data_IF_608335003109
#
_entry.id   IF_608335003109
#
_cell.length_a   1.000
_cell.length_b   1.000
_cell.length_c   1.000
_cell.angle_alpha   90.00
_cell.angle_beta   90.00
_cell.angle_gamma   90.00
#
_symmetry.space_group_name_H-M   'P 1'
#
loop_
_entity.id
_entity.type
_entity.pdbx_description
1 polymer ?
#
# COMPACT_ATOMS: atom_id res chain seq x y z
N UNK A 1 8.92 29.80 0.43
CA UNK A 1 9.99 28.88 1.97
C UNK A 1 10.02 27.66 0.70
N UNK A 2 11.58 26.99 0.45
CA UNK A 2 11.90 25.91 -0.22
C UNK A 2 11.78 25.10 0.81
N UNK A 3 11.03 23.87 0.63
CA UNK A 3 10.53 22.55 1.78
C UNK A 3 11.55 21.76 1.10
N UNK A 4 12.66 20.90 2.53
CA UNK A 4 12.83 20.01 2.56
C UNK A 4 12.45 18.62 2.97
N UNK A 5 12.14 17.98 1.70
CA UNK A 5 11.36 16.99 1.98
C UNK A 5 12.31 15.16 2.86
N UNK A 6 11.77 15.49 3.95
CA UNK A 6 12.29 13.54 4.16
C UNK A 6 11.87 12.60 3.96
N UNK A 7 12.33 11.82 3.14
CA UNK A 7 11.75 9.89 3.10
C UNK A 7 11.61 9.12 4.07
N UNK A 8 10.41 8.82 4.65
CA UNK A 8 10.64 7.65 5.59
C UNK A 8 10.84 6.54 5.33
N UNK A 9 10.19 6.31 4.13
CA UNK A 9 9.79 4.93 3.45
C UNK A 9 10.94 4.09 3.70
N UNK A 10 12.24 4.48 2.86
CA UNK A 10 13.35 3.57 3.75
C UNK A 10 13.26 3.19 4.99
N UNK A 11 13.20 3.96 5.85
CA UNK A 11 13.15 3.97 7.60
C UNK A 11 12.02 2.85 7.82
N UNK A 12 11.58 2.88 7.03
CA UNK A 12 10.28 1.75 7.02
C UNK A 12 10.44 0.08 6.61
N UNK A 13 11.32 0.14 5.38
CA UNK A 13 12.04 -0.82 4.64
C UNK A 13 13.07 -1.59 5.74
N UNK A 14 13.90 -0.38 6.66
CA UNK A 14 14.68 -1.40 7.69
C UNK A 14 13.98 -1.55 8.38
N UNK A 15 12.96 -1.42 9.10
CA UNK A 15 12.40 -2.08 9.66
C UNK A 15 11.30 -3.34 9.41
N UNK A 16 10.78 -3.24 8.05
CA UNK A 16 10.35 -4.73 7.39
C UNK A 16 11.66 -5.73 7.13
N UNK A 17 12.84 -4.98 6.85
CA UNK A 17 13.68 -6.63 6.99
C UNK A 17 13.59 -7.12 8.10
N UNK A 18 14.14 -6.49 9.35
CA UNK A 18 14.29 -7.11 10.38
C UNK A 18 13.11 -7.82 10.79
N UNK A 19 11.94 -7.27 10.66
CA UNK A 19 10.69 -8.28 10.68
C UNK A 19 10.76 -9.30 9.97
N UNK A 20 10.56 -9.60 8.81
CA UNK A 20 11.04 -10.57 7.61
C UNK A 20 12.08 -11.28 8.12
N UNK A 21 12.97 -11.09 8.41
CA UNK A 21 14.24 -12.11 8.59
C UNK A 21 13.83 -12.80 10.05
N UNK A 22 12.97 -12.18 11.16
CA UNK A 22 12.58 -12.70 12.58
C UNK A 22 11.35 -13.56 11.83
N UNK A 23 10.50 -13.12 11.17
CA UNK A 23 9.61 -14.30 10.42
C UNK A 23 9.93 -15.42 10.02
N UNK A 24 10.90 -15.11 9.06
CA UNK A 24 11.33 -15.82 8.20
C UNK A 24 12.25 -17.51 9.39
N UNK A 25 12.86 -17.04 10.13
CA UNK A 25 13.56 -17.32 11.48
C UNK A 25 12.65 -18.39 12.21
N UNK A 26 11.53 -18.08 12.73
CA UNK A 26 10.87 -18.12 13.72
C UNK A 26 9.53 -19.19 13.16
N UNK A 27 9.30 -18.55 12.10
CA UNK A 27 8.27 -19.70 10.96
C UNK A 27 8.84 -20.27 9.89
N UNK A 28 8.42 -22.04 10.11
CA UNK A 28 8.89 -22.68 8.99
C UNK A 28 7.23 -22.62 8.05
N UNK A 29 7.28 -23.22 6.75
CA UNK A 29 6.60 -24.38 5.97
C UNK A 29 6.02 -25.34 6.87
N UNK A 30 4.66 -24.96 7.39
CA UNK A 30 4.18 -26.36 7.58
C UNK A 30 3.59 -26.96 6.57
N UNK A 31 3.77 -28.28 6.64
CA UNK A 31 2.41 -28.99 5.64
C UNK A 31 1.14 -28.33 6.15
N UNK A 32 0.51 -28.68 5.52
CA UNK A 32 -1.04 -27.57 5.54
C UNK A 32 -1.73 -28.11 6.58
N UNK A 33 -2.49 -27.66 7.25
CA UNK A 33 -3.25 -27.37 8.45
C UNK A 33 -4.02 -29.16 8.94
N UNK A 34 -3.72 -29.57 9.88
CA UNK A 34 -4.17 -31.21 10.07
C UNK A 34 -5.24 -31.29 9.74
N UNK A 35 -6.06 -32.01 9.26
CA UNK A 35 -7.37 -32.17 8.90
C UNK A 35 -7.98 -32.25 10.09
N UNK A 36 -8.14 -31.82 11.22
CA UNK A 36 -8.98 -31.55 12.09
C UNK A 36 -10.07 -30.41 12.00
N UNK A 37 -9.52 -29.32 11.00
CA UNK A 37 -10.53 -28.25 10.79
C UNK A 37 -11.44 -28.25 9.87
N UNK A 38 -11.96 -29.14 9.54
CA UNK A 38 -13.46 -29.56 8.44
C UNK A 38 -14.51 -29.35 9.33
N UNK A 39 -14.67 -28.90 11.03
CA UNK A 39 -15.67 -28.91 11.47
C UNK A 39 -15.86 -28.15 12.49
N UNK A 40 -16.48 -26.60 11.85
CA UNK A 40 -16.82 -26.04 12.84
C UNK A 40 -17.36 -24.94 12.43
N UNK A 41 -19.24 -24.67 13.06
CA UNK A 41 -19.81 -23.89 12.99
C UNK A 41 -19.27 -22.65 13.92
N UNK A 42 -18.93 -21.54 13.52
CA UNK A 42 -19.33 -19.97 13.52
C UNK A 42 -19.13 -19.66 15.27
N UNK A 43 -17.76 -20.62 15.92
CA UNK A 43 -18.23 -20.23 17.27
C UNK A 43 -16.75 -20.71 18.36
N UNK A 44 -16.26 -21.62 17.40
CA UNK A 44 -14.43 -21.54 18.36
C UNK A 44 -13.72 -20.87 17.76
N UNK A 45 -13.26 -19.67 18.08
CA UNK A 45 -11.82 -19.08 18.05
C UNK A 45 -10.65 -20.39 17.20
N UNK A 46 -10.90 -20.11 15.64
CA UNK A 46 -10.12 -21.03 15.02
C UNK A 46 -8.65 -21.47 15.83
N UNK A 47 -7.69 -22.58 16.01
CA UNK A 47 -6.67 -22.94 16.81
C UNK A 47 -5.98 -22.31 15.69
N UNK A 48 -5.83 -21.20 14.79
CA UNK A 48 -4.60 -20.43 14.58
C UNK A 48 -3.28 -20.78 14.72
N UNK A 49 -2.83 -20.50 14.04
CA UNK A 49 -1.24 -20.60 14.43
C UNK A 49 -0.73 -19.43 14.00
N UNK A 50 -1.54 -18.78 15.54
CA UNK A 50 -1.06 -17.25 16.19
C UNK A 50 0.59 -17.07 15.51
N UNK A 51 1.38 -17.83 15.68
CA UNK A 51 2.74 -17.48 15.14
C UNK A 51 3.00 -16.36 13.41
N UNK A 52 2.31 -17.40 12.71
CA UNK A 52 2.43 -16.82 11.13
C UNK A 52 1.60 -15.17 11.42
N UNK A 53 0.76 -15.16 12.14
CA UNK A 53 -0.04 -13.88 11.73
C UNK A 53 0.36 -12.86 12.49
N UNK A 54 0.97 -13.09 13.81
CA UNK A 54 1.97 -11.43 14.78
C UNK A 54 2.70 -11.16 13.84
N UNK A 55 3.38 -11.38 13.31
CA UNK A 55 4.33 -11.08 12.26
C UNK A 55 3.58 -10.64 10.87
N UNK A 56 2.59 -11.24 10.64
CA UNK A 56 2.37 -10.86 8.99
C UNK A 56 1.30 -9.82 9.08
N UNK A 57 0.73 -9.60 9.87
CA UNK A 57 -0.23 -8.18 9.86
C UNK A 57 0.48 -6.69 10.31
N UNK A 58 1.91 -7.12 11.29
CA UNK A 58 3.04 -6.00 10.70
C UNK A 58 3.89 -5.75 9.50
N UNK A 59 3.51 -7.02 9.21
CA UNK A 59 4.95 -6.80 7.51
C UNK A 59 3.53 -6.13 6.79
N UNK A 60 2.31 -6.79 6.44
CA UNK A 60 1.29 -5.78 5.40
C UNK A 60 1.20 -4.68 6.10
N UNK A 61 1.32 -4.21 6.79
CA UNK A 61 0.83 -2.79 7.22
C UNK A 61 2.11 -1.82 7.09
N UNK A 62 3.09 -2.27 7.42
CA UNK A 62 4.44 -1.92 6.73
C UNK A 62 4.46 -1.36 5.37
N UNK A 63 4.74 -2.78 4.55
CA UNK A 63 4.64 -2.82 3.43
C UNK A 63 3.85 -1.82 2.28
N UNK A 64 2.55 -2.07 3.04
CA UNK A 64 1.47 -0.74 2.45
C UNK A 64 1.66 0.75 2.67
N UNK A 65 2.24 1.13 4.30
CA UNK A 65 2.62 1.89 4.55
C UNK A 65 4.29 2.58 3.53
N UNK A 66 4.80 1.63 3.08
CA UNK A 66 6.36 1.84 2.68
C UNK A 66 5.78 2.44 1.05
N UNK A 67 4.98 1.53 0.31
CA UNK A 67 3.79 2.14 -0.89
C UNK A 67 3.36 3.44 -1.26
N UNK A 68 2.69 3.60 0.03
CA UNK A 68 1.75 4.74 0.19
C UNK A 68 2.99 6.00 0.16
N UNK A 69 3.91 5.90 1.32
CA UNK A 69 5.02 7.13 1.35
C UNK A 69 5.86 7.15 0.28
N UNK A 70 6.29 6.04 -0.60
CA UNK A 70 7.56 6.34 -1.80
C UNK A 70 5.99 6.78 -2.98
N UNK A 71 5.35 6.43 -3.42
CA UNK A 71 4.26 7.31 -3.92
C UNK A 71 4.02 8.97 -3.82
N UNK A 72 3.58 8.66 -2.30
CA UNK A 72 3.36 11.17 -1.87
C UNK A 72 4.81 11.01 -2.22
N UNK A 73 6.06 10.88 -1.66
CA UNK A 73 7.27 11.45 -2.01
C UNK A 73 7.58 11.78 -3.91
N UNK A 74 7.28 10.98 -4.14
CA UNK A 74 7.24 10.82 -5.78
C UNK A 74 6.21 12.12 -6.05
N UNK A 75 5.05 12.12 -6.31
CA UNK A 75 4.63 13.18 -6.46
C UNK A 75 4.43 14.55 -5.87
N UNK A 76 4.54 14.38 -4.31
CA UNK A 76 5.43 15.61 -3.96
C UNK A 76 6.48 16.47 -4.27
N UNK A 77 8.02 15.39 -5.10
CA UNK A 77 8.81 15.85 -5.48
C UNK A 77 8.55 16.49 -7.11
N UNK A 78 7.87 15.85 -7.77
CA UNK A 78 7.34 16.97 -9.40
C UNK A 78 6.77 17.48 -8.85
N UNK A 79 5.87 17.86 -7.79
CA UNK A 79 4.59 19.26 -7.49
C UNK A 79 5.95 20.04 -6.80
N UNK A 80 6.57 20.03 -6.18
CA UNK A 80 7.79 21.06 -5.32
C UNK A 80 8.57 21.77 -6.80
N UNK A 81 9.26 20.49 -7.51
CA UNK A 81 10.17 21.02 -9.03
C UNK A 81 9.32 22.31 -9.61
N UNK A 82 7.98 21.82 -9.50
CA UNK A 82 7.18 22.39 -10.70
C UNK A 82 7.33 23.78 -10.09
N UNK A 83 6.60 23.97 -8.70
CA UNK A 83 6.37 25.12 -7.78
C UNK A 83 7.36 25.79 -7.77
N UNK A 84 8.46 25.52 -7.61
CA UNK A 84 10.20 26.19 -7.74
C UNK A 84 10.60 26.79 -8.81
N UNK A 85 10.21 25.92 -10.12
CA UNK A 85 10.36 26.55 -11.83
C UNK A 85 9.22 27.95 -11.62
N UNK A 86 8.17 27.50 -11.37
CA UNK A 86 6.96 28.77 -11.76
C UNK A 86 7.45 30.10 -10.79
N UNK A 87 8.07 29.97 -9.27
CA UNK A 87 8.76 30.53 -8.23
C UNK A 87 9.70 31.34 -9.21
N UNK A 88 10.75 30.93 -9.57
CA UNK A 88 12.43 31.08 -10.58
C UNK A 88 11.31 32.41 -11.83
N UNK A 89 10.89 31.43 -12.47
CA UNK A 89 10.36 32.05 -13.78
C UNK A 89 9.43 33.53 -13.41
N UNK A 90 9.30 33.68 -12.41
CA UNK A 90 8.76 34.92 -11.90
C UNK A 90 9.18 36.21 -11.43
N UNK A 91 10.11 35.56 -10.48
CA UNK A 91 11.03 36.23 -10.49
C UNK A 91 11.84 36.98 -11.36
N UNK A 92 12.41 35.89 -12.28
CA UNK A 92 12.77 36.62 -13.57
C UNK A 92 12.04 37.70 -14.58
N UNK A 93 11.08 37.48 -14.35
CA UNK A 93 10.20 38.01 -14.57
C UNK A 93 9.37 39.69 -14.33
N UNK A 94 10.24 39.61 -12.75
CA UNK A 94 10.14 40.80 -12.42
C UNK A 94 9.01 40.68 -11.49
N UNK A 95 8.28 40.18 -10.98
CA UNK A 95 7.01 40.01 -9.90
C UNK A 95 7.76 39.59 -8.29
N UNK A 96 7.06 40.73 -7.84
CA UNK A 96 7.26 40.32 -6.39
C UNK A 96 5.99 39.91 -5.52
N UNK A 97 5.34 39.08 -6.23
CA UNK A 97 4.14 37.83 -5.51
C UNK A 97 3.95 36.71 -6.30
N UNK A 98 3.64 35.63 -5.57
CA UNK A 98 2.68 34.21 -6.08
C UNK A 98 1.81 35.38 -7.18
N UNK A 99 1.90 34.40 -8.25
CA UNK A 99 0.35 34.36 -9.26
C UNK A 99 -0.93 33.40 -8.61
N UNK A 100 -2.17 33.17 -9.31
CA UNK A 100 -3.17 32.34 -8.45
C UNK A 100 -2.87 31.26 -9.20
N UNK A 101 -2.13 30.66 -10.02
CA UNK A 101 -2.22 29.03 -10.11
C UNK A 101 -1.00 29.00 -9.31
N UNK A 102 -0.11 29.89 -9.03
CA UNK A 102 1.17 29.33 -8.04
C UNK A 102 0.77 29.32 -7.34
N UNK A 103 -0.73 29.44 -6.37
CA UNK A 103 -0.71 29.89 -5.43
C UNK A 103 -1.63 28.63 -5.46
N UNK A 104 -2.67 28.44 -5.98
CA UNK A 104 -3.26 26.37 -6.08
C UNK A 104 -2.25 25.29 -6.38
N UNK A 105 -0.86 25.77 -6.79
CA UNK A 105 -0.01 24.47 -7.25
C UNK A 105 0.37 24.12 -5.94
N UNK A 106 0.51 25.27 -4.76
CA UNK A 106 1.14 25.65 -3.51
C UNK A 106 0.43 24.57 -2.31
N UNK A 107 -0.68 24.99 -2.66
CA UNK A 107 -2.08 24.75 -2.43
C UNK A 107 -2.26 22.72 -2.10
N UNK A 108 -2.51 22.68 -3.57
CA UNK A 108 -2.06 21.13 -4.17
C UNK A 108 -0.82 20.66 -3.45
N UNK A 109 0.40 20.97 -3.50
CA UNK A 109 1.66 20.21 -2.82
C UNK A 109 1.32 19.77 -1.58
N UNK A 110 0.73 21.49 -0.45
CA UNK A 110 0.43 20.74 0.68
C UNK A 110 -1.03 19.53 1.29
N UNK A 111 -1.73 19.95 0.18
CA UNK A 111 -2.66 18.93 -0.25
C UNK A 111 -2.36 17.17 0.40
N UNK A 112 -0.84 17.14 -0.66
CA UNK A 112 -0.48 16.16 -0.79
C UNK A 112 0.30 15.64 0.25
N UNK A 113 1.11 16.24 1.64
CA UNK A 113 1.55 15.85 2.51
C UNK A 113 0.84 15.64 3.43
N UNK A 114 -0.57 16.69 3.41
CA UNK A 114 -1.48 16.54 4.60
C UNK A 114 -2.24 15.91 4.71
N UNK A 115 -3.24 15.68 3.36
CA UNK A 115 -4.18 14.24 3.08
C UNK A 115 -3.56 13.19 3.25
N UNK A 116 -3.80 11.71 3.97
CA UNK A 116 -3.58 10.19 3.68
C UNK A 116 -4.61 9.68 3.13
N UNK A 117 -3.95 8.29 2.88
CA UNK A 117 -4.93 7.54 1.84
C UNK A 117 -4.69 6.94 0.41
N UNK A 118 -4.33 5.95 0.35
CA UNK A 118 -4.38 5.61 -0.80
C UNK A 118 -5.37 5.77 -2.12
N UNK A 119 -6.39 5.65 -1.84
CA UNK A 119 -7.70 6.16 -2.64
C UNK A 119 -7.44 7.54 -3.19
N UNK A 120 -7.19 8.58 -2.33
CA UNK A 120 -7.19 9.87 -2.67
C UNK A 120 -5.68 10.14 -3.21
N UNK A 121 -4.82 9.40 -2.45
CA UNK A 121 -3.24 9.16 -3.90
C UNK A 121 -3.36 9.24 -4.94
N UNK A 122 -4.63 8.19 -5.71
CA UNK A 122 -4.35 7.77 -6.68
C UNK A 122 -5.46 9.05 -7.06
N UNK A 123 -6.31 9.81 -6.82
CA UNK A 123 -6.92 10.86 -7.03
C UNK A 123 -6.10 11.80 -7.69
N UNK A 124 -5.07 12.20 -6.78
CA UNK A 124 -4.03 13.03 -6.83
C UNK A 124 -3.19 12.70 -7.96
N UNK A 125 -2.42 11.64 -8.34
CA UNK A 125 -1.88 11.50 -9.40
C UNK A 125 -2.95 11.75 -10.72
N UNK A 126 -3.89 10.99 -10.45
CA UNK A 126 -5.02 11.19 -11.86
C UNK A 126 -5.30 13.04 -11.96
N UNK A 127 -5.24 13.33 -11.30
CA UNK A 127 -5.60 14.92 -11.10
C UNK A 127 -4.06 15.60 -11.84
N UNK A 128 -2.82 15.50 -11.17
CA UNK A 128 -1.64 16.19 -11.98
C UNK A 128 -1.17 15.69 -12.88
N UNK A 129 -1.01 14.41 -13.29
CA UNK A 129 0.10 13.60 -14.00
C UNK A 129 -1.51 13.24 -14.99
N UNK A 130 -2.16 13.15 -14.77
CA UNK A 130 -3.76 12.49 -16.19
C UNK A 130 -3.62 10.94 -16.22
N UNK A 131 -2.59 10.07 -14.67
CA UNK A 131 -1.93 8.97 -14.24
C UNK A 131 -3.53 8.29 -13.75
N UNK A 132 -4.22 7.80 -14.18
CA UNK A 132 -5.14 6.51 -13.91
C UNK A 132 -4.10 5.44 -13.26
N UNK A 133 -3.99 5.62 -12.12
CA UNK A 133 -2.78 4.48 -11.49
C UNK A 133 -3.34 2.47 -12.10
N UNK A 134 -4.60 2.60 -11.50
CA UNK A 134 -5.13 1.22 -11.53
C UNK A 134 -5.46 0.87 -13.18
N UNK A 135 -5.38 2.01 -14.15
CA UNK A 135 -5.62 1.43 -15.82
C UNK A 135 -4.10 1.51 -15.85
N UNK A 136 -3.37 1.77 -15.39
CA UNK A 136 -1.70 1.97 -15.94
C UNK A 136 -0.90 0.40 -15.54
N UNK A 137 -1.44 -0.36 -14.38
CA UNK A 137 -0.79 -1.43 -13.85
C UNK A 137 -1.86 -2.60 -14.27
N UNK A 138 -1.37 -4.01 -14.73
CA UNK A 138 -1.93 -5.00 -14.30
C UNK A 138 -3.02 -5.62 -13.75
N UNK A 139 -3.95 -6.17 -14.03
CA UNK A 139 -5.55 -6.49 -13.61
C UNK A 139 -4.86 -7.51 -11.89
N UNK A 140 -3.70 -8.16 -11.92
CA UNK A 140 -3.61 -8.46 -11.15
C UNK A 140 -2.43 -8.07 -9.83
N UNK A 141 -1.80 -6.74 -10.44
CA UNK A 141 -1.64 -6.04 -9.47
C UNK A 141 -2.10 -5.31 -9.15
N UNK A 142 -3.79 -4.89 -9.29
CA UNK A 142 -4.17 -3.79 -9.04
C UNK A 142 -5.33 -4.77 -7.91
N UNK A 143 -5.09 -5.74 -8.27
CA UNK A 143 -6.11 -6.54 -6.97
C UNK A 143 -5.28 -6.31 -5.99
N UNK A 144 -3.95 -7.18 -6.20
CA UNK A 144 -3.29 -7.00 -4.84
C UNK A 144 -2.72 -5.85 -3.79
N UNK A 145 -2.53 -4.87 -4.69
CA UNK A 145 -2.76 -3.38 -4.00
C UNK A 145 -3.86 -2.97 -3.61
N UNK A 146 -4.77 -3.16 -4.01
CA UNK A 146 -6.59 -2.77 -3.37
C UNK A 146 -6.39 -4.35 -2.20
N UNK A 147 -6.39 -5.31 -2.57
CA UNK A 147 -6.03 -5.72 -1.08
C UNK A 147 -5.30 -5.27 0.13
N UNK A 148 -4.32 -5.42 -0.70
CA UNK A 148 -3.02 -4.45 0.82
C UNK A 148 -3.58 -3.50 1.60
N UNK A 149 -4.24 -2.71 0.86
CA UNK A 149 -4.41 -1.49 1.03
C UNK A 149 -6.12 -1.72 2.17
N UNK A 150 -6.72 -2.87 1.66
CA UNK A 150 -8.22 -2.90 2.32
C UNK A 150 -7.42 -3.73 3.85
N UNK A 151 -6.64 -4.69 3.81
CA UNK A 151 -6.27 -5.12 4.96
C UNK A 151 -5.74 -3.88 6.11
N UNK A 152 -4.42 -3.52 5.28
CA UNK A 152 -3.79 -2.39 5.84
C UNK A 152 -5.11 -1.57 6.57
N UNK A 153 -5.96 -1.16 6.26
CA UNK A 153 -7.16 -0.23 6.75
C UNK A 153 -8.31 -1.49 8.00
N UNK A 154 -8.10 -2.64 7.80
CA UNK A 154 -8.85 -3.19 8.66
C UNK A 154 -8.33 -3.53 9.98
N UNK A 155 -6.99 -3.94 9.84
CA UNK A 155 -5.53 -4.42 10.33
C UNK A 155 -5.20 -2.90 11.72
N UNK A 156 -5.11 -1.92 11.03
CA UNK A 156 -4.80 -0.84 11.52
C UNK A 156 -5.70 -0.36 12.67
N UNK A 157 -7.11 -0.25 12.39
CA UNK A 157 -8.32 -0.10 12.89
C UNK A 157 -8.59 -1.07 14.39
N UNK A 158 -7.99 -2.19 13.98
CA UNK A 158 -8.35 -3.59 14.99
C UNK A 158 -9.71 -3.71 15.18
N UNK A 159 -10.71 -3.27 14.22
CA UNK A 159 -12.37 -3.38 13.93
C UNK A 159 -12.09 -4.93 13.39
N UNK A 160 -14.17 -4.81 14.21
CA UNK A 160 -14.61 -6.28 13.47
C UNK A 160 -14.72 -6.43 11.99
N UNK A 161 -14.48 -7.40 11.75
CA UNK A 161 -14.67 -8.37 10.07
C UNK A 161 -16.10 -8.05 10.15
N UNK A 162 -16.76 -7.38 9.35
CA UNK A 162 -18.37 -7.24 9.32
C UNK A 162 -18.63 -7.75 8.16
N UNK A 163 -18.69 -9.05 7.99
CA UNK A 163 -19.33 -9.40 7.04
C UNK A 163 -20.53 -10.03 7.21
N UNK A 164 -21.67 -9.31 6.10
CA UNK A 164 -22.58 -9.35 6.54
C UNK A 164 -23.34 -10.93 5.83
N UNK A 165 -24.50 -11.89 6.31
CA UNK A 165 -24.96 -12.97 6.07
C UNK A 165 -25.59 -12.75 4.91
N UNK A 166 -25.83 -11.87 4.38
CA UNK A 166 -26.78 -11.42 2.95
C UNK A 166 -26.37 -10.34 2.19
N UNK A 167 -26.55 -10.61 1.15
CA UNK A 167 -26.11 -9.59 0.25
C UNK A 167 -26.71 -8.19 0.25
N UNK A 168 -26.16 -7.23 0.51
CA UNK A 168 -26.47 -5.82 0.42
C UNK A 168 -27.40 -5.34 -1.03
N UNK A 169 -28.50 -4.87 -0.63
CA UNK A 169 -29.55 -4.52 -1.69
C UNK A 169 -28.76 -3.53 -2.34
N UNK A 170 -29.09 -3.51 -4.05
CA UNK A 170 -28.60 -2.38 -4.88
C UNK A 170 -28.73 -1.32 -4.79
N UNK A 171 -29.25 -0.99 -3.97
CA UNK A 171 -29.79 0.88 -3.87
C UNK A 171 -28.78 1.23 -2.60
N UNK A 172 -28.24 0.34 -2.20
CA UNK A 172 -27.20 1.06 -0.61
C UNK A 172 -25.65 1.28 -1.60
N UNK A 173 -25.70 1.30 -2.73
CA UNK A 173 -24.50 1.08 -3.44
C UNK A 173 -23.83 2.21 -3.45
N UNK A 174 -24.29 3.47 -3.39
CA UNK A 174 -23.82 4.95 -2.71
C UNK A 174 -22.68 4.69 -1.45
N UNK A 175 -23.48 4.07 -0.04
CA UNK A 175 -23.61 3.96 1.03
C UNK A 175 -21.80 3.60 1.58
N UNK A 176 -21.63 4.48 2.59
CA UNK A 176 -20.20 3.90 2.77
C UNK A 176 -19.62 2.45 3.83
N UNK A 177 -21.13 1.73 3.84
CA UNK A 177 -21.03 0.45 4.38
C UNK A 177 -20.93 -0.67 2.80
N UNK A 178 -21.63 -0.24 1.75
CA UNK A 178 -21.71 -1.56 0.73
C UNK A 178 -20.38 -0.82 0.14
N UNK A 179 -19.44 0.09 -0.05
CA UNK A 179 -18.28 0.31 -0.50
C UNK A 179 -16.98 -0.20 -0.05
N UNK A 180 -17.62 -0.75 1.28
CA UNK A 180 -16.47 -0.79 2.42
C UNK A 180 -16.38 -2.83 2.30
N UNK A 181 -17.96 -3.02 2.48
CA UNK A 181 -18.14 -4.65 2.28
C UNK A 181 -17.21 -5.49 0.79
N UNK A 182 -18.04 -4.49 -0.23
CA UNK A 182 -17.51 -4.57 -1.50
C UNK A 182 -15.66 -4.45 -1.50
N UNK A 183 -15.61 -4.00 -1.24
CA UNK A 183 -14.32 -4.03 -1.09
C UNK A 183 -13.32 -5.36 -0.20
N UNK A 184 -13.99 -5.18 0.91
CA UNK A 184 -13.26 -6.67 1.41
C UNK A 184 -13.42 -7.75 0.89
N UNK A 185 -15.07 -7.76 0.75
CA UNK A 185 -15.29 -9.22 -0.23
C UNK A 185 -14.37 -9.50 -1.39
N UNK A 186 -13.60 -8.57 -2.26
CA UNK A 186 -12.82 -8.33 -3.51
C UNK A 186 -11.54 -9.21 -2.68
N UNK A 187 -11.16 -8.62 -1.27
CA UNK A 187 -9.59 -8.96 -0.57
C UNK A 187 -9.84 -10.22 -0.78
N UNK A 188 -11.16 -10.99 -0.20
CA UNK A 188 -11.81 -12.09 0.10
C UNK A 188 -11.57 -13.24 -0.91
N UNK A 189 -12.05 -12.77 -2.21
CA UNK A 189 -11.66 -13.21 -3.56
C UNK A 189 -10.60 -13.43 -3.89
N UNK A 190 -9.51 -12.04 -3.61
CA UNK A 190 -8.16 -12.33 -3.93
C UNK A 190 -7.62 -13.22 -3.31
N UNK A 191 -7.56 -12.96 -1.78
CA UNK A 191 -6.78 -14.42 -0.71
C UNK A 191 -7.39 -15.65 -1.08
N UNK A 192 -8.50 -16.10 -1.52
CA UNK A 192 -8.69 -17.51 -1.46
C UNK A 192 -8.09 -18.01 -2.94
N UNK A 193 -8.55 -17.09 -3.97
CA UNK A 193 -7.36 -17.17 -5.39
C UNK A 193 -5.97 -17.72 -5.27
N UNK A 194 -5.52 -16.94 -4.28
CA UNK A 194 -3.73 -17.19 -4.49
C UNK A 194 -3.58 -18.07 -2.97
N UNK A 195 -4.49 -18.27 -1.94
CA UNK A 195 -3.83 -19.18 -0.97
C UNK A 195 -4.87 -20.18 -0.99
N UNK A 196 -5.72 -20.54 -1.18
CA UNK A 196 -7.00 -22.20 -1.67
C UNK A 196 -7.82 -21.57 0.00
N UNK A 197 -7.90 -20.65 0.67
CA UNK A 197 -8.87 -21.26 2.05
C UNK A 197 -9.67 -19.77 1.69
N UNK A 198 -11.41 -20.60 2.60
CA UNK A 198 -12.75 -19.91 2.28
C UNK A 198 -12.61 -18.51 3.78
N UNK A 199 -12.02 -18.89 4.56
CA UNK A 199 -11.75 -18.12 5.88
C UNK A 199 -10.65 -16.93 5.41
N UNK A 200 -10.72 -16.15 5.51
CA UNK A 200 -9.51 -14.73 5.15
C UNK A 200 -8.82 -14.78 6.13
N UNK A 201 -9.14 -15.59 7.53
CA UNK A 201 -8.27 -15.48 8.21
C UNK A 201 -7.48 -16.47 8.47
N UNK A 202 -7.46 -17.76 7.71
CA UNK A 202 -6.76 -18.67 7.16
C UNK A 202 -5.68 -18.63 6.26
N UNK A 203 -6.30 -17.65 5.13
CA UNK A 203 -5.16 -17.40 3.68
C UNK A 203 -4.38 -16.35 5.06
N UNK A 204 -4.51 -15.17 5.63
CA UNK A 204 -4.01 -14.47 6.33
C UNK A 204 -2.91 -15.21 7.63
N UNK A 205 -3.02 -16.68 7.91
CA UNK A 205 -2.08 -17.74 8.30
C UNK A 205 -1.29 -17.54 7.72
N UNK A 206 -1.54 -18.06 6.34
CA UNK A 206 -0.24 -18.45 5.77
C UNK A 206 1.34 -18.05 5.37
N UNK A 207 1.97 -18.68 5.23
CA UNK A 207 3.25 -18.67 5.71
C UNK A 207 4.15 -17.42 4.46
N UNK A 208 3.59 -17.30 3.09
CA UNK A 208 3.89 -17.14 2.14
C UNK A 208 3.07 -15.79 1.95
N UNK A 209 2.15 -15.21 2.70
CA UNK A 209 1.58 -14.11 2.20
C UNK A 209 2.58 -12.61 2.55
N UNK A 210 3.42 -12.74 3.35
CA UNK A 210 4.05 -11.59 3.38
C UNK A 210 4.98 -11.06 2.21
N UNK A 211 5.66 -12.47 1.73
CA UNK A 211 6.48 -12.65 0.85
C UNK A 211 5.57 -12.18 -0.65
N UNK A 212 4.65 -12.82 -0.83
CA UNK A 212 3.55 -12.86 -2.15
C UNK A 212 3.41 -10.82 -2.16
N UNK A 213 2.90 -10.21 -0.82
CA UNK A 213 2.83 -8.83 -1.17
C UNK A 213 3.58 -7.99 -1.19
N UNK A 214 5.21 -8.41 -0.79
CA UNK A 214 6.29 -7.90 -1.30
C UNK A 214 6.77 -8.00 -3.06
N UNK A 215 5.76 -8.92 -3.41
CA UNK A 215 6.38 -9.58 -4.62
C UNK A 215 5.68 -8.49 -5.17
N UNK A 216 3.97 -8.07 -5.06
CA UNK A 216 3.35 -7.55 -5.87
C UNK A 216 3.51 -5.84 -5.56
N UNK A 217 4.78 -5.89 -4.49
CA UNK A 217 4.49 -4.23 -4.21
C UNK A 217 6.16 -4.45 -5.32
N UNK A 218 6.57 -5.15 -5.62
CA UNK A 218 7.86 -4.91 -6.77
C UNK A 218 7.43 -4.60 -8.40
N UNK A 219 6.55 -5.43 -8.54
CA UNK A 219 5.62 -5.46 -9.66
C UNK A 219 5.17 -4.60 -9.68
N UNK A 220 4.45 -3.41 -8.63
CA UNK A 220 3.55 -2.63 -8.97
C UNK A 220 4.59 -1.55 -9.07
N UNK A 221 6.23 -1.43 -8.45
CA UNK A 221 6.79 -0.55 -9.11
C UNK A 221 7.49 -0.52 -10.39
N UNK A 222 7.48 -1.50 -11.18
CA UNK A 222 8.09 -2.00 -12.17
C UNK A 222 7.47 -1.82 -13.21
N UNK A 223 5.99 -1.65 -13.28
CA UNK A 223 4.61 -1.17 -13.76
C UNK A 223 4.38 0.00 -13.79
N UNK A 224 4.41 0.70 -12.75
CA UNK A 224 4.29 2.08 -12.56
C UNK A 224 5.39 3.61 -13.12
N UNK A 225 6.54 2.83 -12.14
CA UNK A 225 7.81 4.25 -12.52
C UNK A 225 8.05 4.52 -14.21
N UNK A 226 8.02 3.97 -15.01
CA UNK A 226 7.92 4.03 -16.09
C UNK A 226 6.98 5.19 -16.79
N UNK A 227 5.21 5.08 -16.11
CA UNK A 227 4.78 5.89 -16.47
C UNK A 227 4.58 7.00 -15.52
N UNK A 228 5.24 7.23 -14.99
CA UNK A 228 5.11 8.46 -14.13
C UNK A 228 6.34 9.32 -15.36
N UNK A 229 7.14 8.64 -16.13
CA UNK A 229 8.10 9.74 -17.06
C UNK A 229 9.05 10.70 -16.14
N UNK A 230 9.23 10.47 -15.22
CA UNK A 230 10.72 11.31 -13.95
C UNK A 230 11.44 10.17 -13.04
N UNK A 231 12.51 10.43 -13.19
CA UNK A 231 13.26 9.76 -12.23
C UNK A 231 13.40 10.61 -10.50
N UNK A 232 13.11 9.70 -9.72
CA UNK A 232 12.43 10.59 -8.26
C UNK A 232 13.70 10.41 -7.59
N UNK A 233 14.44 11.56 -7.34
CA UNK A 233 15.43 12.10 -6.43
C UNK A 233 15.44 11.53 -5.20
N UNK A 234 14.61 11.97 -4.67
CA UNK A 234 14.60 11.32 -3.43
C UNK A 234 13.95 9.89 -2.65
N UNK A 235 12.79 9.14 -3.76
CA UNK A 235 12.30 8.07 -3.71
C UNK A 235 13.79 6.69 -4.12
N UNK A 236 14.71 7.52 -4.90
CA UNK A 236 15.50 6.43 -5.92
C UNK A 236 16.05 5.36 -5.00
N UNK A 237 17.05 6.00 -3.84
CA UNK A 237 17.46 5.08 -2.96
C UNK A 237 16.16 3.60 -2.13
N UNK A 238 15.50 4.03 -1.98
CA UNK A 238 13.90 3.32 -1.22
C UNK A 238 13.26 2.34 -2.74
N UNK A 239 13.38 2.83 -3.49
CA UNK A 239 12.63 2.07 -4.92
C UNK A 239 13.72 1.08 -5.23
N UNK A 240 15.19 1.36 -5.63
CA UNK A 240 16.72 0.77 -5.68
C UNK A 240 16.55 -0.34 -4.52
N UNK A 241 16.56 -0.20 -3.42
CA UNK A 241 16.22 -1.39 -2.06
C UNK A 241 15.10 -2.02 -2.32
N UNK A 242 13.88 -1.78 -2.91
CA UNK A 242 12.65 -2.47 -2.68
C UNK A 242 13.18 -3.13 -3.76
N UNK A 243 13.63 -3.29 -5.13
CA UNK A 243 13.72 -3.99 -6.02
C UNK A 243 14.97 -4.53 -5.76
N UNK A 244 15.77 -4.82 -5.00
CA UNK A 244 16.53 -5.69 -4.92
C UNK A 244 16.34 -6.97 -3.21
N UNK A 245 15.02 -6.42 -2.60
CA UNK A 245 14.78 -6.97 -1.67
C UNK A 245 14.31 -8.36 -1.66
N UNK A 246 14.95 -9.35 -0.69
CA UNK A 246 15.01 -10.55 -0.88
C UNK A 246 14.28 -11.17 0.20
N UNK A 247 12.87 -11.60 0.69
CA UNK A 247 12.37 -11.71 2.06
C UNK A 247 12.87 -12.63 2.85
N UNK A 248 12.85 -12.20 3.78
CA UNK A 248 13.80 -12.96 4.99
C UNK A 248 15.28 -13.68 5.21
N UNK A 249 15.83 -12.24 3.85
CA UNK A 249 17.64 -12.51 4.11
C UNK A 249 17.88 -11.37 4.47
N UNK A 250 19.35 -10.64 4.84
CA UNK A 250 19.56 -9.60 4.89
C UNK A 250 19.63 -8.74 3.99
N UNK A 251 19.27 -8.02 3.77
CA UNK A 251 19.05 -7.07 2.39
C UNK A 251 20.11 -5.66 2.72
N UNK A 252 19.70 -5.26 3.95
CA UNK A 252 19.85 -3.89 4.39
C UNK A 252 21.47 -4.04 5.37
N UNK A 253 21.51 -5.01 5.70
CA UNK A 253 23.05 -4.57 6.45
C UNK A 253 22.70 -3.88 8.22
N UNK A 254 21.83 -4.54 8.42
CA UNK A 254 21.78 -4.22 9.91
C UNK A 254 21.99 -5.30 10.82
#
# INVERSE_FOLDING_TARGET
>A
MRYKGLETSYSLLVAYDVLALQYKRKNKPKDALSEEHKTGMLGSVPSMNFNNYSFTFALLNINAAIVEGLMRSILSELVSEEVDRQIDAGMQAGRTSRSSPENLLNKFFIEIDAQGGWERLKEQYASYLGLAIDKTISTETKEAMSTLFVLRNILAHGTALIHPSEQLPDDLKDEPIFKWQSRLQSACVYLEKQFGHKDIFENLAEFNVPEHFLEKTKEFLSEILPAINHQPQRAEKTIRAIQKFSFGFNNIGV
#
